data_IF_430739265699
#
_entry.id   IF_430739265699
#
_cell.length_a   1.000
_cell.length_b   1.000
_cell.length_c   1.000
_cell.angle_alpha   90.00
_cell.angle_beta   90.00
_cell.angle_gamma   90.00
#
_symmetry.space_group_name_H-M   'P 1'
#
loop_
_entity.id
_entity.type
_entity.pdbx_description
1 polymer ?
#
# COMPACT_ATOMS: atom_id res chain seq x y z
N UNK A 1 9.44 8.98 -6.17
CA UNK A 1 10.79 8.86 -4.98
C UNK A 1 10.64 7.95 -4.55
N UNK A 2 12.31 7.22 -3.84
CA UNK A 2 12.27 6.20 -3.45
C UNK A 2 13.45 4.88 -3.44
N UNK A 3 13.42 4.33 -3.40
CA UNK A 3 14.47 3.48 -3.58
C UNK A 3 15.01 2.90 -5.15
N UNK A 4 15.95 2.64 -5.95
CA UNK A 4 15.68 1.59 -7.09
C UNK A 4 15.29 0.71 -7.29
N UNK A 5 14.39 0.24 -8.86
CA UNK A 5 13.62 -0.96 -8.41
C UNK A 5 14.79 -2.39 -8.97
N UNK A 6 14.58 -3.27 -8.01
CA UNK A 6 15.70 -4.27 -7.86
C UNK A 6 14.82 -5.71 -8.24
N UNK A 7 14.88 -6.85 -8.34
CA UNK A 7 13.69 -7.86 -8.68
C UNK A 7 13.50 -8.55 -7.34
N UNK A 8 12.43 -8.42 -7.00
CA UNK A 8 11.84 -8.73 -5.90
C UNK A 8 10.66 -9.34 -5.98
N UNK A 9 10.11 -9.84 -5.48
CA UNK A 9 8.48 -10.34 -5.26
C UNK A 9 7.19 -9.50 -6.35
N UNK A 10 7.25 -10.05 -7.73
CA UNK A 10 5.66 -9.80 -8.30
C UNK A 10 4.85 -9.23 -7.73
N UNK A 11 4.09 -7.94 -8.14
CA UNK A 11 2.90 -7.60 -7.44
C UNK A 11 1.63 -8.38 -7.51
N UNK A 12 0.97 -8.17 -6.30
CA UNK A 12 0.13 -8.56 -5.89
C UNK A 12 0.23 -9.91 -4.76
N UNK A 13 1.72 -10.49 -5.07
CA UNK A 13 2.32 -11.27 -4.59
C UNK A 13 3.36 -11.55 -3.48
N UNK A 14 3.03 -10.39 -2.57
CA UNK A 14 3.83 -10.48 -1.56
C UNK A 14 3.84 -11.35 -0.52
N UNK A 15 5.14 -12.06 0.07
CA UNK A 15 5.18 -13.13 0.08
C UNK A 15 4.46 -13.58 1.88
N UNK A 16 3.64 -12.77 2.00
CA UNK A 16 2.25 -12.62 3.27
C UNK A 16 1.11 -12.77 2.44
N UNK A 17 0.96 -12.93 1.40
CA UNK A 17 -0.33 -13.23 0.67
C UNK A 17 -0.16 -14.12 -0.32
N UNK A 18 0.48 -15.43 0.04
CA UNK A 18 0.99 -16.69 -0.43
C UNK A 18 1.15 -17.58 0.36
N UNK A 19 1.00 -19.07 0.09
CA UNK A 19 1.75 -20.05 0.92
C UNK A 19 2.99 -19.65 0.57
N UNK A 20 3.76 -20.07 2.11
CA UNK A 20 5.29 -20.04 2.02
C UNK A 20 5.79 -21.43 1.43
N UNK A 21 6.38 -21.42 0.67
CA UNK A 21 6.79 -22.88 0.75
C UNK A 21 8.22 -22.74 0.33
N UNK A 22 9.59 -24.16 0.67
CA UNK A 22 10.65 -24.04 0.64
C UNK A 22 11.22 -24.10 -1.13
N UNK A 23 10.50 -23.82 -1.96
CA UNK A 23 10.75 -23.72 -3.30
C UNK A 23 10.99 -22.18 -3.76
N UNK A 24 10.90 -21.18 -2.74
CA UNK A 24 10.80 -20.16 -3.23
C UNK A 24 11.20 -19.32 -1.98
N UNK A 25 11.93 -19.66 -1.31
CA UNK A 25 12.28 -19.25 -0.14
C UNK A 25 13.45 -18.04 -0.25
N UNK A 26 14.43 -18.14 -1.43
CA UNK A 26 14.89 -17.20 -1.60
C UNK A 26 14.15 -15.44 -2.23
N UNK A 27 13.24 -15.77 -2.85
CA UNK A 27 12.36 -14.74 -3.50
C UNK A 27 11.24 -14.50 -1.89
N UNK A 28 11.36 -15.07 -1.33
CA UNK A 28 10.67 -14.53 0.07
C UNK A 28 11.93 -13.99 0.74
N UNK A 29 13.08 -14.26 0.89
CA UNK A 29 14.19 -13.27 1.62
C UNK A 29 13.98 -12.30 0.81
N UNK A 30 13.71 -11.91 -0.28
CA UNK A 30 14.22 -10.61 -1.28
C UNK A 30 12.69 -9.83 -1.46
N UNK A 31 11.50 -10.44 -0.54
CA UNK A 31 10.28 -9.97 -0.77
C UNK A 31 10.28 -8.84 -0.02
N UNK A 32 9.15 -7.89 -0.82
CA UNK A 32 8.59 -6.83 0.02
C UNK A 32 8.10 -6.77 1.17
N UNK A 33 8.53 -5.60 2.30
CA UNK A 33 8.05 -5.96 3.50
C UNK A 33 9.65 -5.87 3.99
N UNK A 34 10.42 -5.51 3.78
CA UNK A 34 12.19 -5.60 4.42
C UNK A 34 12.12 -4.15 4.65
N UNK A 35 11.80 -3.15 5.76
CA UNK A 35 11.78 -1.65 5.64
C UNK A 35 13.59 -1.45 5.23
N UNK A 36 13.80 -0.66 4.10
CA UNK A 36 14.99 -0.03 4.13
C UNK A 36 14.62 1.63 4.86
N UNK A 37 15.00 1.39 6.02
CA UNK A 37 15.42 2.47 6.72
C UNK A 37 16.56 3.88 6.30
N UNK A 38 17.20 3.53 5.43
CA UNK A 38 18.23 4.62 5.21
C UNK A 38 17.10 5.47 3.98
N UNK A 39 16.17 4.54 3.08
CA UNK A 39 15.49 5.13 2.12
C UNK A 39 14.58 5.81 2.54
N UNK A 40 13.87 5.08 3.62
CA UNK A 40 12.63 5.96 4.42
C UNK A 40 12.65 7.30 5.02
N UNK A 41 14.07 7.16 5.56
CA UNK A 41 14.60 8.51 6.24
C UNK A 41 14.84 9.38 5.53
N UNK A 42 15.37 8.97 4.28
CA UNK A 42 15.36 9.88 2.92
C UNK A 42 13.85 10.75 2.48
N UNK A 43 12.98 9.64 2.46
CA UNK A 43 11.36 9.99 2.31
C UNK A 43 11.45 10.59 2.81
N UNK A 44 10.73 10.39 4.05
CA UNK A 44 10.43 11.32 5.01
C UNK A 44 10.82 12.71 5.02
N UNK A 45 12.50 13.11 5.24
CA UNK A 45 12.86 14.20 5.28
C UNK A 45 12.08 14.90 3.77
N UNK A 46 12.47 14.37 3.10
CA UNK A 46 11.89 14.43 1.35
C UNK A 46 10.57 15.31 1.39
N UNK A 47 9.34 14.63 2.23
CA UNK A 47 8.05 15.02 2.21
C UNK A 47 8.36 16.50 3.26
N UNK A 48 8.78 16.09 4.57
CA UNK A 48 8.81 16.87 5.38
C UNK A 48 8.83 18.59 4.88
N UNK A 49 10.40 18.49 3.63
CA UNK A 49 10.81 19.51 3.51
C UNK A 49 9.67 20.12 2.53
N UNK A 50 8.84 19.49 1.96
CA UNK A 50 8.17 19.88 0.83
C UNK A 50 6.71 20.35 1.92
N UNK A 51 7.08 19.91 2.77
CA UNK A 51 5.65 20.58 3.54
C UNK A 51 5.61 21.61 4.47
N UNK A 52 7.20 22.36 4.66
CA UNK A 52 7.74 23.08 5.41
C UNK A 52 7.74 24.34 4.19
N UNK A 53 7.45 24.37 3.21
CA UNK A 53 7.43 25.47 1.98
C UNK A 53 6.36 26.34 2.17
N UNK A 54 6.54 27.66 2.18
CA UNK A 54 5.09 28.47 1.93
C UNK A 54 4.32 28.17 0.63
N UNK A 55 4.61 27.01 0.22
CA UNK A 55 3.94 26.81 -1.04
C UNK A 55 3.91 25.16 -0.71
N UNK A 56 3.46 24.49 -0.41
CA UNK A 56 3.64 22.56 -0.81
C UNK A 56 3.73 22.61 -2.20
N UNK A 57 4.57 21.94 -3.20
CA UNK A 57 4.74 21.39 -4.50
C UNK A 57 4.19 20.21 -4.72
N UNK A 58 3.42 19.77 -3.53
CA UNK A 58 3.16 18.29 -3.71
C UNK A 58 1.49 18.27 -3.64
N UNK A 59 0.87 17.95 -4.98
CA UNK A 59 -0.29 17.93 -4.99
C UNK A 59 -1.03 17.13 -4.44
N UNK A 60 -0.48 15.44 -4.44
CA UNK A 60 -1.14 14.29 -3.84
C UNK A 60 -0.05 13.42 -3.77
N UNK A 61 0.26 12.40 -3.00
CA UNK A 61 1.04 11.89 -2.52
C UNK A 61 0.23 9.88 -2.14
N UNK A 62 0.95 9.53 -2.90
CA UNK A 62 0.90 7.89 -2.38
C UNK A 62 2.00 6.99 -2.32
N UNK A 63 1.67 6.43 -1.44
CA UNK A 63 2.63 4.68 -1.32
C UNK A 63 2.67 3.29 -2.39
N UNK A 64 3.48 3.62 -3.05
CA UNK A 64 3.75 2.33 -3.20
C UNK A 64 3.55 0.95 -3.32
N UNK A 65 2.55 0.14 -2.55
CA UNK A 65 2.37 -0.89 -1.96
C UNK A 65 1.97 -2.35 -2.97
N UNK A 66 1.48 -3.39 -2.44
CA UNK A 66 1.05 -4.28 -3.41
C UNK A 66 0.45 -4.18 -4.89
N UNK A 67 0.76 -4.19 -6.27
CA UNK A 67 1.13 -4.49 -7.63
C UNK A 67 1.94 -3.37 -7.91
N UNK A 68 2.54 -2.13 -7.30
CA UNK A 68 3.46 -1.23 -7.29
C UNK A 68 3.15 -0.04 -8.17
N UNK A 69 3.77 0.53 -9.04
CA UNK A 69 3.38 1.39 -10.23
C UNK A 69 2.05 0.83 -10.78
N UNK A 70 1.94 -0.04 -11.26
CA UNK A 70 0.74 -0.39 -11.50
C UNK A 70 -0.49 -0.30 -11.11
N UNK A 71 -0.72 -0.49 -9.76
CA UNK A 71 -1.35 -0.34 -8.77
C UNK A 71 -1.83 1.47 -8.53
N UNK A 72 -0.33 1.85 -7.71
CA UNK A 72 -0.60 3.63 -7.36
C UNK A 72 -0.78 4.69 -8.44
N UNK A 73 -0.67 4.03 -9.39
CA UNK A 73 -0.43 5.42 -11.02
C UNK A 73 -1.91 5.42 -11.13
N UNK A 74 -2.70 4.31 -11.15
CA UNK A 74 -3.91 4.21 -11.68
C UNK A 74 -4.75 4.88 -10.35
N UNK A 75 -4.87 4.72 -9.71
CA UNK A 75 -5.25 5.58 -8.27
C UNK A 75 -4.71 6.72 -8.05
N UNK A 76 -3.51 7.25 -8.33
CA UNK A 76 -3.46 8.75 -7.80
C UNK A 76 -3.64 9.58 -8.90
N UNK A 77 -3.76 9.23 -10.30
CA UNK A 77 -4.53 9.71 -11.26
C UNK A 77 -5.91 9.80 -11.61
N UNK A 78 -6.50 9.16 -11.13
CA UNK A 78 -8.01 9.06 -11.41
C UNK A 78 -8.44 10.69 -11.08
N UNK A 79 -9.65 10.89 -12.17
CA UNK A 79 -10.04 9.62 -13.38
C UNK A 79 -9.30 10.79 -14.79
N UNK A 80 -8.44 11.25 -14.31
CA UNK A 80 -7.51 11.73 -15.56
C UNK A 80 -7.17 11.26 -16.88
N UNK A 81 -6.21 10.06 -15.99
CA UNK A 81 -5.30 9.49 -16.80
C UNK A 81 -4.11 10.38 -17.24
N UNK A 82 -2.76 9.18 -17.49
CA UNK A 82 -1.98 9.55 -17.53
C UNK A 82 -1.04 9.01 -18.71
N UNK A 83 0.01 9.42 -19.32
CA UNK A 83 0.93 8.82 -19.99
C UNK A 83 2.24 8.57 -19.57
N UNK A 84 2.74 6.98 -19.32
CA UNK A 84 4.06 7.06 -18.29
C UNK A 84 4.97 5.74 -19.33
N UNK A 85 6.45 6.31 -19.00
CA UNK A 85 7.46 5.82 -19.46
C UNK A 85 8.60 5.14 -18.77
N UNK A 86 8.24 3.61 -18.46
CA UNK A 86 8.92 2.82 -17.58
C UNK A 86 10.40 2.78 -17.75
N UNK A 87 11.05 3.90 -19.14
CA UNK A 87 12.31 3.99 -19.47
C UNK A 87 13.32 5.15 -18.60
N UNK A 88 11.58 5.87 -17.53
CA UNK A 88 12.43 6.89 -16.50
C UNK A 88 12.51 6.23 -15.13
N UNK A 89 11.88 4.78 -15.06
CA UNK A 89 12.53 4.45 -14.05
C UNK A 89 13.83 3.71 -13.19
N UNK A 90 14.69 4.51 -12.34
CA UNK A 90 15.52 4.01 -11.88
C UNK A 90 15.76 2.78 -11.94
N UNK A 91 16.57 1.82 -12.49
CA UNK A 91 16.72 0.34 -12.32
C UNK A 91 18.33 -0.19 -11.34
N UNK A 92 18.07 -0.71 -10.01
CA UNK A 92 19.13 -1.08 -9.90
C UNK A 92 19.48 -2.55 -10.38
N UNK A 93 18.56 -3.10 -10.65
CA UNK A 93 18.71 -4.19 -11.38
C UNK A 93 18.15 -3.76 -12.85
N UNK A 94 18.98 -4.29 -14.35
CA UNK A 94 19.22 -3.57 -15.44
C UNK A 94 18.31 -4.67 -16.22
N UNK A 95 18.20 -5.62 -15.50
CA UNK A 95 17.64 -7.02 -16.08
C UNK A 95 16.02 -7.31 -15.65
N UNK A 96 15.53 -5.93 -15.11
CA UNK A 96 14.35 -6.24 -14.74
C UNK A 96 13.00 -6.15 -16.41
N UNK A 97 12.26 -7.15 -17.11
CA UNK A 97 11.26 -6.64 -17.76
C UNK A 97 10.16 -5.72 -17.17
N UNK A 98 9.50 -5.28 -18.31
CA UNK A 98 8.10 -4.16 -17.85
C UNK A 98 7.29 -4.33 -16.91
N UNK A 99 6.99 -5.86 -17.08
CA UNK A 99 5.76 -6.62 -15.90
C UNK A 99 6.24 -6.29 -14.65
N UNK A 100 7.53 -6.68 -14.53
CA UNK A 100 8.47 -6.40 -12.88
C UNK A 100 8.40 -5.33 -12.47
N UNK A 101 8.95 -4.05 -13.60
CA UNK A 101 9.13 -2.63 -13.57
C UNK A 101 7.83 -2.18 -12.64
N UNK A 102 6.91 -2.54 -13.53
CA UNK A 102 5.07 -2.10 -13.73
C UNK A 102 4.59 -2.38 -12.28
N UNK A 103 4.64 -3.87 -12.00
CA UNK A 103 4.13 -4.45 -11.18
C UNK A 103 4.92 -4.82 -9.34
N UNK A 104 5.87 -4.59 -9.68
CA UNK A 104 6.68 -4.95 -8.75
C UNK A 104 6.41 -3.73 -7.11
N UNK A 105 6.06 -4.28 -6.36
CA UNK A 105 6.34 -3.50 -5.15
C UNK A 105 8.26 -3.68 -4.51
N UNK A 106 8.58 -2.26 -4.81
CA UNK A 106 9.76 -1.85 -4.25
C UNK A 106 9.90 -0.98 -3.24
N UNK A 107 10.76 -1.37 -2.27
CA UNK A 107 10.45 -0.68 -0.92
C UNK A 107 10.90 0.64 -0.73
N UNK A 108 10.61 1.45 -0.16
CA UNK A 108 10.17 2.66 0.35
C UNK A 108 10.14 3.29 -0.81
N UNK A 109 8.92 3.37 -1.99
CA UNK A 109 8.66 4.15 -2.48
C UNK A 109 7.07 4.92 -2.13
N UNK A 110 7.48 6.39 -3.06
CA UNK A 110 5.72 6.84 -2.80
C UNK A 110 5.97 7.71 -4.45
N UNK A 111 4.55 7.66 -4.66
CA UNK A 111 4.32 8.48 -6.22
C UNK A 111 3.59 10.26 -5.60
N UNK A 112 3.86 10.77 -6.44
CA UNK A 112 3.31 12.07 -6.24
C UNK A 112 2.92 12.87 -7.17
N UNK A 113 2.54 13.63 -7.51
CA UNK A 113 1.58 14.54 -8.22
C UNK A 113 1.95 15.94 -8.15
N UNK A 114 2.72 16.49 -8.77
CA UNK A 114 3.43 17.79 -9.22
C UNK A 114 2.71 18.80 -10.30
N UNK A 115 2.98 19.60 -9.97
CA UNK A 115 2.96 20.74 -11.40
C UNK A 115 4.06 20.91 -11.83
N UNK A 116 4.47 20.83 -13.47
CA UNK A 116 5.40 20.83 -14.31
C UNK A 116 6.14 22.10 -13.91
N UNK A 117 5.64 23.19 -13.16
CA UNK A 117 6.56 24.71 -12.86
C UNK A 117 7.25 23.98 -11.95
N UNK A 118 7.18 22.96 -10.42
CA UNK A 118 7.54 22.74 -9.45
C UNK A 118 8.63 21.43 -9.61
N UNK A 119 8.73 21.04 -10.97
CA UNK A 119 9.55 19.76 -11.45
C UNK A 119 11.19 20.28 -10.90
N UNK A 120 11.87 21.88 -11.05
CA UNK A 120 13.20 21.79 -10.85
C UNK A 120 13.57 21.91 -9.57
N UNK A 121 12.65 22.64 -8.64
CA UNK A 121 11.98 22.70 -7.30
C UNK A 121 12.38 20.91 -6.42
N UNK A 122 11.32 20.27 -6.80
CA UNK A 122 11.41 19.21 -6.57
C UNK A 122 12.92 18.62 -6.39
N UNK A 123 13.57 18.25 -7.53
CA UNK A 123 14.92 17.80 -8.55
C UNK A 123 15.76 18.42 -6.90
N UNK A 124 16.10 19.61 -6.77
CA UNK A 124 16.60 20.35 -6.01
C UNK A 124 16.66 19.85 -4.32
N UNK A 125 15.52 19.50 -4.20
CA UNK A 125 14.81 18.89 -2.65
C UNK A 125 15.46 17.57 -2.59
N UNK A 126 15.08 16.59 -3.84
CA UNK A 126 15.50 15.32 -3.83
C UNK A 126 16.99 15.20 -3.47
N UNK A 127 17.51 15.73 -4.42
CA UNK A 127 19.43 16.07 -4.68
C UNK A 127 19.69 16.17 -3.29
N UNK A 128 19.36 17.38 -2.60
CA UNK A 128 19.78 18.08 -0.94
C UNK A 128 19.71 16.80 -0.05
N UNK A 129 18.22 15.82 0.12
CA UNK A 129 17.79 14.89 0.66
C UNK A 129 18.42 13.25 0.38
N UNK A 130 19.27 13.69 -0.51
CA UNK A 130 19.63 12.13 -1.21
C UNK A 130 18.61 10.87 -1.98
N UNK A 131 17.60 11.63 -1.45
CA UNK A 131 16.83 10.17 -2.14
C UNK A 131 16.29 10.21 -4.02
N UNK A 132 16.43 9.22 -4.42
CA UNK A 132 16.08 8.84 -5.98
C UNK A 132 14.67 9.81 -5.91
N UNK A 133 14.51 10.32 -7.47
CA UNK A 133 13.80 10.51 -7.88
C UNK A 133 13.35 10.63 -9.20
N UNK A 134 12.18 9.80 -9.59
CA UNK A 134 12.37 10.07 -11.15
C UNK A 134 10.75 10.54 -11.68
N UNK A 135 10.78 10.82 -12.80
CA UNK A 135 9.77 11.62 -13.42
C UNK A 135 9.12 10.30 -14.58
N UNK A 136 7.70 10.06 -13.85
CA UNK A 136 7.90 8.78 -14.82
C UNK A 136 6.67 9.12 -16.02
N UNK A 137 5.68 10.04 -15.75
CA UNK A 137 4.78 9.93 -16.54
C UNK A 137 4.07 11.42 -16.34
N UNK A 138 3.04 11.61 -17.05
CA UNK A 138 2.63 13.06 -17.28
C UNK A 138 0.93 12.56 -17.39
N UNK A 139 -0.02 13.51 -16.88
CA UNK A 139 -1.27 13.52 -16.25
C UNK A 139 -1.94 14.30 -17.86
N UNK A 140 -3.26 13.40 -18.61
CA UNK A 140 -3.28 13.91 -19.86
C UNK A 140 -4.83 14.14 -20.02
N UNK A 141 -6.09 13.79 -19.14
CA UNK A 141 -7.43 13.77 -19.02
C UNK A 141 -7.57 12.64 -20.16
N UNK A 142 -7.16 11.58 -20.52
CA UNK A 142 -7.83 10.82 -21.43
C UNK A 142 -8.79 9.94 -21.02
N UNK A 143 -8.67 10.07 -19.72
CA UNK A 143 -8.95 8.96 -18.66
C UNK A 143 -9.04 7.52 -18.61
N UNK A 144 -7.55 7.39 -19.80
CA UNK A 144 -6.57 6.08 -19.63
C UNK A 144 -5.35 6.02 -18.92
N UNK A 145 -5.12 5.27 -18.57
CA UNK A 145 -3.56 4.61 -18.61
C UNK A 145 -2.41 4.04 -19.48
N UNK A 146 -1.83 4.61 -19.97
CA UNK A 146 -0.92 3.82 -21.15
C UNK A 146 0.43 3.99 -20.56
N UNK A 147 1.02 2.94 -20.77
CA UNK A 147 2.48 2.89 -20.59
C UNK A 147 3.04 2.18 -21.81
N UNK A 148 4.44 3.20 -21.92
CA UNK A 148 5.61 2.37 -22.98
C UNK A 148 6.29 2.72 -22.38
N UNK A 149 7.27 1.45 -22.97
CA UNK A 149 8.65 1.27 -23.06
C UNK A 149 9.41 1.29 -24.25
N UNK A 150 11.31 1.32 -23.89
CA UNK A 150 11.94 1.45 -25.29
C UNK A 150 11.58 0.72 -26.49
N UNK A 151 11.31 -0.48 -26.13
CA UNK A 151 10.84 -1.29 -27.58
C UNK A 151 9.84 -0.75 -28.28
N UNK A 152 9.20 0.04 -27.78
CA UNK A 152 7.50 0.19 -28.91
C UNK A 152 7.09 1.37 -28.07
N UNK A 153 7.87 2.60 -28.71
CA UNK A 153 7.33 4.16 -28.41
C UNK A 153 5.74 4.36 -28.48
N UNK A 154 5.57 3.59 -29.85
CA UNK A 154 4.20 3.59 -30.41
C UNK A 154 3.22 2.99 -30.27
N UNK A 155 2.98 1.71 -29.60
CA UNK A 155 2.12 0.88 -28.94
C UNK A 155 2.69 1.16 -27.69
N UNK A 156 1.82 1.39 -26.86
CA UNK A 156 1.69 0.94 -25.21
C UNK A 156 1.78 0.13 -24.88
N UNK A 157 2.43 -0.69 -24.13
CA UNK A 157 2.61 -2.29 -23.64
C UNK A 157 1.74 -2.44 -22.76
N UNK A 158 0.91 -0.89 -22.12
CA UNK A 158 -0.82 -1.21 -21.18
C UNK A 158 -1.54 0.15 -21.73
N UNK A 159 -2.65 -0.61 -22.00
CA UNK A 159 -3.56 0.64 -21.99
C UNK A 159 -5.15 0.46 -21.80
N UNK A 160 -5.30 0.80 -20.59
CA UNK A 160 -6.46 0.41 -19.71
C UNK A 160 -7.48 1.81 -19.58
N UNK A 161 -8.80 1.89 -19.55
CA UNK A 161 -9.78 2.90 -19.13
C UNK A 161 -9.59 2.74 -17.41
N UNK A 162 -9.40 3.73 -16.74
CA UNK A 162 -9.65 4.00 -15.66
C UNK A 162 -10.90 3.42 -14.85
N UNK A 163 -11.70 3.89 -15.75
CA UNK A 163 -13.71 3.75 -15.08
C UNK A 163 -13.80 2.14 -15.40
N UNK A 164 -13.03 1.24 -15.96
CA UNK A 164 -13.58 -0.07 -16.47
C UNK A 164 -12.45 -0.76 -15.20
N UNK A 165 -11.43 -0.24 -14.23
CA UNK A 165 -10.19 -1.31 -13.53
C UNK A 165 -10.82 -0.66 -12.55
N UNK A 166 -11.12 0.85 -11.98
CA UNK A 166 -11.25 1.01 -10.86
C UNK A 166 -12.47 0.75 -10.33
N UNK A 167 -13.89 1.21 -11.67
CA UNK A 167 -15.08 1.52 -10.49
C UNK A 167 -15.76 0.82 -11.30
N UNK A 168 -15.46 0.11 -12.50
CA UNK A 168 -16.60 -0.71 -13.18
C UNK A 168 -16.52 -2.32 -12.96
N UNK A 169 -16.20 -2.63 -11.47
CA UNK A 169 -15.77 -3.87 -11.55
C UNK A 169 -16.56 -4.98 -11.09
N UNK A 170 -17.08 -6.00 -11.97
CA UNK A 170 -18.05 -7.25 -11.34
C UNK A 170 -17.82 -7.39 -10.09
N UNK A 171 -19.27 -6.67 -9.09
CA UNK A 171 -19.82 -7.04 -8.10
C UNK A 171 -19.41 -8.77 -7.78
N UNK A 172 -19.08 -9.50 -6.67
CA UNK A 172 -19.04 -10.63 -6.26
C UNK A 172 -20.16 -11.09 -5.96
N UNK A 173 -21.04 -12.36 -6.56
CA UNK A 173 -22.12 -12.28 -5.88
C UNK A 173 -21.91 -13.83 -4.62
N UNK A 174 -22.26 -13.82 -3.46
CA UNK A 174 -22.25 -14.91 -2.45
C UNK A 174 -23.40 -15.41 -2.22
N UNK A 175 -23.93 -16.52 -1.90
CA UNK A 175 -24.78 -17.33 -1.85
C UNK A 175 -24.35 -18.57 -0.42
N UNK A 176 -24.62 -17.02 0.71
CA UNK A 176 -24.54 -17.93 2.05
C UNK A 176 -25.68 -19.08 2.35
N UNK A 177 -25.60 -20.02 2.40
CA UNK A 177 -26.35 -21.02 3.59
C UNK A 177 -26.12 -21.20 4.42
N UNK A 178 -26.87 -20.30 5.46
CA UNK A 178 -27.10 -20.76 6.79
C UNK A 178 -27.40 -22.38 7.16
N UNK A 179 -26.30 -23.50 7.38
CA UNK A 179 -26.57 -24.77 7.96
C UNK A 179 -26.88 -24.21 9.37
N UNK A 180 -27.95 -24.70 9.60
CA UNK A 180 -28.52 -24.58 10.80
C UNK A 180 -28.34 -25.71 11.77
N UNK A 181 -26.68 -25.90 12.48
CA UNK A 181 -26.14 -26.54 13.35
C UNK A 181 -27.25 -26.34 14.46
N UNK A 182 -28.03 -27.96 14.52
CA UNK A 182 -29.08 -28.30 15.47
C UNK A 182 -27.89 -28.33 16.54
N UNK A 183 -27.09 -27.54 17.29
CA UNK A 183 -26.93 -27.13 18.50
C UNK A 183 -27.85 -27.60 19.45
N UNK A 184 -27.87 -28.93 19.68
CA UNK A 184 -28.68 -29.38 21.16
C UNK A 184 -27.91 -28.19 22.03
N UNK A 185 -29.49 -27.54 22.42
CA UNK A 185 -29.29 -27.03 23.62
C UNK A 185 -28.82 -27.67 25.13
N UNK A 186 -27.50 -27.70 24.76
CA UNK A 186 -27.11 -28.49 26.18
C UNK A 186 -27.92 -27.70 27.34
N UNK A 187 -28.35 -28.22 28.43
CA UNK A 187 -29.56 -27.45 29.13
C UNK A 187 -28.50 -25.99 29.90
N UNK A 188 -29.55 -24.90 30.20
CA UNK A 188 -28.84 -23.80 30.29
C UNK A 188 -27.65 -24.34 31.91
N UNK A 189 -26.58 -23.61 31.41
CA UNK A 189 -25.39 -23.80 32.67
C UNK A 189 -26.25 -23.62 33.97
N UNK A 190 -26.08 -24.56 34.69
CA UNK A 190 -26.73 -24.19 36.47
C UNK A 190 -25.77 -23.42 37.03
N UNK A 191 -25.84 -22.05 36.99
CA UNK A 191 -24.96 -21.37 37.81
C UNK A 191 -24.59 -21.62 38.99
N UNK A 192 -23.59 -23.17 39.15
CA UNK A 192 -23.56 -22.57 40.71
C UNK A 192 -23.34 -21.25 41.60
N UNK A 193 -23.83 -20.87 42.74
CA UNK A 193 -23.50 -19.16 42.81
C UNK A 193 -22.17 -19.56 43.82
N UNK A 194 -21.30 -20.57 44.47
CA UNK A 194 -19.92 -21.27 44.73
C UNK A 194 -19.48 -20.32 43.52
N UNK A 195 -19.44 -20.61 42.19
CA UNK A 195 -18.50 -20.69 41.53
C UNK A 195 -19.10 -19.09 40.16
N UNK A 196 -19.33 -18.10 41.53
CA UNK A 196 -19.53 -16.81 40.46
C UNK A 196 -18.77 -16.62 40.18
N UNK A 197 -17.77 -15.84 41.15
CA UNK A 197 -16.27 -15.13 40.59
C UNK A 197 -15.74 -15.60 40.16
N UNK A 198 -15.67 -17.07 39.76
CA UNK A 198 -15.05 -17.57 38.59
C UNK A 198 -15.21 -17.28 37.22
N UNK A 199 -16.46 -17.47 37.20
CA UNK A 199 -17.38 -17.01 35.96
C UNK A 199 -17.63 -15.24 35.51
N UNK A 200 -16.91 -14.92 36.30
CA UNK A 200 -17.24 -13.15 35.79
C UNK A 200 -15.69 -13.36 35.60
N UNK A 201 -14.69 -13.81 36.12
CA UNK A 201 -13.06 -13.69 35.67
C UNK A 201 -13.13 -14.29 34.13
N UNK A 202 -13.69 -15.48 34.01
CA UNK A 202 -13.82 -16.14 32.67
C UNK A 202 -14.24 -15.28 31.65
N UNK A 203 -15.41 -14.47 32.07
CA UNK A 203 -15.52 -13.58 31.21
C UNK A 203 -15.16 -12.37 30.99
N UNK A 204 -14.41 -11.64 31.88
CA UNK A 204 -13.78 -10.53 32.27
C UNK A 204 -12.31 -10.90 30.79
N UNK A 205 -11.90 -12.46 31.06
CA UNK A 205 -10.62 -12.27 30.71
C UNK A 205 -11.08 -13.05 29.42
N UNK A 206 -12.40 -13.03 28.79
CA UNK A 206 -12.38 -14.13 27.36
C UNK A 206 -12.02 -12.72 26.24
N UNK A 207 -11.57 -13.44 25.21
CA UNK A 207 -10.65 -12.16 23.77
C UNK A 207 -12.52 -11.19 23.34
N UNK A 208 -13.44 -11.36 23.30
CA UNK A 208 -14.66 -10.51 23.43
C UNK A 208 -14.26 -9.21 24.60
N UNK A 209 -14.61 -9.71 25.41
CA UNK A 209 -14.66 -9.10 26.67
C UNK A 209 -13.93 -8.26 27.07
N UNK A 210 -12.27 -9.24 27.60
CA UNK A 210 -11.06 -8.47 27.89
C UNK A 210 -10.63 -7.36 27.01
N UNK A 211 -9.81 -6.75 27.79
CA UNK A 211 -9.71 -5.35 27.55
C UNK A 211 -8.60 -5.41 26.59
N UNK A 212 -8.23 -4.53 24.75
CA UNK A 212 -7.24 -4.67 24.00
C UNK A 212 -6.22 -3.81 24.03
N UNK A 213 -6.01 -3.30 25.63
CA UNK A 213 -5.44 -1.82 25.46
C UNK A 213 -3.96 -2.22 24.99
N UNK A 214 -3.54 -3.41 25.03
CA UNK A 214 -1.87 -3.19 25.04
C UNK A 214 -2.14 -3.53 23.55
N UNK A 215 -2.75 -3.68 22.88
CA UNK A 215 -2.67 -3.96 21.33
C UNK A 215 -2.92 -2.28 20.88
N UNK A 216 -4.18 -1.95 21.17
CA UNK A 216 -4.09 -0.62 20.67
C UNK A 216 -3.48 0.35 21.34
N UNK A 217 -2.81 -0.07 22.48
CA UNK A 217 -1.51 1.41 22.70
C UNK A 217 -0.22 0.91 21.50
N UNK A 218 0.00 -0.23 21.24
CA UNK A 218 1.10 -0.34 20.56
C UNK A 218 1.25 -0.82 18.60
N UNK A 219 -0.15 -0.80 18.64
CA UNK A 219 -1.02 -0.50 16.86
C UNK A 219 -1.12 0.85 16.42
N UNK A 220 -1.18 1.32 15.31
CA UNK A 220 -1.68 2.31 14.31
C UNK A 220 -2.88 3.18 15.23
N UNK A 221 -2.61 3.70 16.39
CA UNK A 221 -3.40 4.33 17.18
C UNK A 221 -3.64 5.73 16.37
N UNK A 222 -2.48 6.37 15.72
CA UNK A 222 -2.73 7.90 15.15
C UNK A 222 -2.35 8.03 13.52
N UNK A 223 -3.24 6.74 13.12
CA UNK A 223 -2.83 6.43 11.40
C UNK A 223 -3.13 7.97 10.76
N UNK A 224 -2.22 8.02 9.70
CA UNK A 224 -2.32 9.88 9.24
C UNK A 224 -2.08 11.11 10.15
N UNK A 225 -2.05 10.76 11.65
CA UNK A 225 -1.39 11.77 12.48
C UNK A 225 -2.56 12.64 13.08
N UNK A 226 -3.83 12.76 12.20
CA UNK A 226 -4.90 13.96 11.94
C UNK A 226 -5.65 13.51 12.58
N UNK A 227 -5.22 12.34 13.80
CA UNK A 227 -6.17 12.28 15.21
C UNK A 227 -6.61 13.73 16.23
N UNK A 228 -7.54 13.88 16.37
CA UNK A 228 -7.92 15.24 17.27
C UNK A 228 -8.03 14.81 18.64
N UNK A 229 -8.53 13.68 18.42
CA UNK A 229 -8.64 13.04 20.03
C UNK A 229 -8.53 11.24 20.62
N UNK A 230 -8.16 10.59 21.25
CA UNK A 230 -8.07 9.73 21.38
C UNK A 230 -9.09 9.09 21.23
N UNK A 231 -9.73 7.14 21.18
CA UNK A 231 -10.68 6.56 21.30
C UNK A 231 -11.49 6.80 22.16
N UNK A 232 -12.34 7.27 22.64
CA UNK A 232 -13.46 7.64 24.21
C UNK A 232 -13.54 5.95 24.05
N UNK A 233 -14.32 5.25 23.71
CA UNK A 233 -14.60 3.37 23.63
C UNK A 233 -13.64 3.15 22.99
N UNK A 234 -12.97 2.32 23.60
CA UNK A 234 -11.78 1.52 23.14
C UNK A 234 -12.41 -0.09 23.16
N UNK A 235 -11.98 -0.92 22.03
CA UNK A 235 -11.39 -2.05 22.30
C UNK A 235 -10.90 -2.62 24.01
#
# INVERSE_FOLDING_TARGET
VGGPAYRIGMGGGSASSRNQDTENEELDYDAVQRGDAQVENKVCRFVSVCQALDRNPILNIHDQGSGGMGNVTKEIVEPNGALVSLDNVTLGDKTLCSNEIWNAEYQEQISILIHPKDIELIKQIGKREGVNLDIVGIVNNTGRIQVHNKNDKINPVIDLKLNDVLNNIPRKKYDFRNKQQNTKITSPLLCKPELFNEYIEKVLMSINVGSKRFLTNKVDRSVTGLIAGQQCIGP
#
